data_IF_669006450147
#
_entry.id   IF_669006450147
#
_cell.length_a   1.000
_cell.length_b   1.000
_cell.length_c   1.000
_cell.angle_alpha   90.00
_cell.angle_beta   90.00
_cell.angle_gamma   90.00
#
_symmetry.space_group_name_H-M   'P 1'
#
loop_
_entity.id
_entity.type
_entity.pdbx_description
1 polymer ?
#
# COMPACT_ATOMS: atom_id res chain seq x y z
N UNK A 1 -5.21 -1.08 11.53
CA UNK A 1 -5.84 -2.75 10.64
C UNK A 1 -6.56 -1.91 9.55
N UNK A 2 -7.53 -1.10 9.98
CA UNK A 2 -8.77 -0.35 9.74
C UNK A 2 -8.78 0.54 8.23
N UNK A 3 -7.14 0.87 8.25
CA UNK A 3 -6.75 2.18 7.01
C UNK A 3 -6.14 1.09 6.03
N UNK A 4 -5.68 0.03 6.04
CA UNK A 4 -5.14 -0.83 5.05
C UNK A 4 -6.39 -0.96 3.89
N UNK A 5 -7.63 -1.33 4.58
CA UNK A 5 -8.30 -2.36 3.68
C UNK A 5 -9.59 -0.39 3.34
N UNK A 6 -9.46 0.39 3.58
CA UNK A 6 -10.35 1.38 3.54
C UNK A 6 -9.58 2.17 2.37
N UNK A 7 -7.94 1.65 2.15
CA UNK A 7 -7.46 2.14 1.01
C UNK A 7 -7.17 1.28 -0.11
N UNK A 8 -7.51 -0.06 0.50
CA UNK A 8 -7.56 -0.88 -0.96
C UNK A 8 -8.85 -0.84 -1.76
N UNK A 9 -9.29 -0.60 -0.62
CA UNK A 9 -11.18 -0.36 -1.55
C UNK A 9 -11.54 0.46 -2.22
N UNK A 10 -10.80 1.89 -2.04
CA UNK A 10 -10.62 2.95 -2.99
C UNK A 10 -9.76 3.08 -4.03
N UNK A 11 -8.39 2.23 -3.79
CA UNK A 11 -7.80 2.16 -4.84
C UNK A 11 -7.98 1.25 -5.90
N UNK A 12 -8.42 -0.19 -5.72
CA UNK A 12 -8.72 -1.03 -6.46
C UNK A 12 -9.58 -1.43 -6.30
N UNK A 13 -11.04 -1.57 -5.28
CA UNK A 13 -12.29 -2.17 -5.61
C UNK A 13 -13.08 -0.94 -6.03
N UNK A 14 -12.80 0.07 -5.88
CA UNK A 14 -13.39 1.10 -6.47
C UNK A 14 -13.41 1.75 -8.01
N UNK A 15 -12.21 1.61 -8.19
CA UNK A 15 -11.40 1.92 -9.32
C UNK A 15 -12.37 1.14 -10.82
N UNK A 16 -12.70 -0.02 -10.44
CA UNK A 16 -13.30 -0.52 -11.64
C UNK A 16 -13.89 -2.20 -11.29
N UNK A 17 -14.86 -2.58 -12.38
CA UNK A 17 -15.28 -4.24 -11.64
C UNK A 17 -14.68 -4.89 -12.52
N UNK A 18 -13.69 -6.01 -11.43
CA UNK A 18 -13.22 -7.53 -11.90
C UNK A 18 -13.90 -7.72 -12.47
N UNK A 19 -13.91 -8.50 -13.68
CA UNK A 19 -14.50 -9.99 -14.10
C UNK A 19 -14.38 -11.14 -13.11
N UNK A 20 -13.21 -11.25 -12.92
CA UNK A 20 -12.43 -12.40 -12.35
C UNK A 20 -11.87 -12.30 -11.30
N UNK A 21 -11.75 -13.31 -9.98
CA UNK A 21 -10.89 -12.78 -8.71
C UNK A 21 -9.53 -13.07 -9.28
N UNK A 22 -8.92 -13.31 -10.26
CA UNK A 22 -7.60 -13.97 -10.59
C UNK A 22 -7.20 -11.91 -10.96
N UNK A 23 -8.21 -11.62 -11.32
CA UNK A 23 -7.61 -10.43 -12.18
C UNK A 23 -7.55 -9.41 -10.48
N UNK A 24 -8.60 -9.45 -9.86
CA UNK A 24 -8.61 -8.51 -8.80
C UNK A 24 -7.47 -8.96 -8.04
N UNK A 25 -6.75 -10.24 -7.43
CA UNK A 25 -6.19 -10.87 -7.08
C UNK A 25 -5.01 -9.84 -7.14
N UNK A 26 -4.43 -10.01 -8.83
CA UNK A 26 -3.48 -9.27 -9.76
C UNK A 26 -3.22 -7.73 -9.04
N UNK A 27 -4.01 -6.99 -9.47
CA UNK A 27 -4.86 -5.83 -8.91
C UNK A 27 -4.27 -5.23 -7.35
N UNK A 28 -4.40 -6.47 -6.53
CA UNK A 28 -4.61 -6.11 -5.41
C UNK A 28 -3.19 -5.97 -5.20
N UNK A 29 -1.94 -7.05 -5.33
CA UNK A 29 -0.61 -7.46 -5.23
C UNK A 29 -0.23 -6.22 -6.14
N UNK A 30 -0.19 -5.75 -7.30
CA UNK A 30 0.30 -4.50 -8.34
C UNK A 30 0.09 -3.51 -7.43
N UNK A 31 -0.96 -2.76 -6.38
CA UNK A 31 -1.16 -2.49 -5.98
C UNK A 31 -0.05 -2.20 -4.69
N UNK A 32 -0.65 -3.12 -3.83
CA UNK A 32 0.57 -3.58 -2.68
C UNK A 32 1.62 -3.21 -3.26
N UNK A 33 2.61 -3.92 -3.94
CA UNK A 33 3.80 -3.85 -4.55
C UNK A 33 3.92 -2.27 -4.87
N UNK A 34 3.04 -1.24 -5.78
CA UNK A 34 3.44 0.06 -6.04
C UNK A 34 3.38 1.27 -5.28
N UNK A 35 2.52 0.84 -4.40
CA UNK A 35 2.43 1.68 -3.36
C UNK A 35 2.66 1.85 -1.74
N UNK A 36 2.30 0.43 -1.49
CA UNK A 36 2.67 -0.03 -0.06
C UNK A 36 4.33 -0.10 0.07
N UNK A 37 4.59 -0.67 -0.99
CA UNK A 37 6.56 -1.08 -0.66
C UNK A 37 7.15 -0.04 -0.97
N UNK A 38 6.22 1.49 -2.01
CA UNK A 38 7.26 2.54 -2.39
C UNK A 38 6.89 3.09 -1.31
N UNK A 39 5.97 3.40 -0.59
CA UNK A 39 6.05 4.27 0.80
C UNK A 39 6.52 3.90 1.91
N UNK A 40 6.71 2.24 2.21
CA UNK A 40 6.99 1.39 2.89
C UNK A 40 9.11 1.96 3.25
N UNK A 41 9.90 2.40 1.88
CA UNK A 41 10.77 3.06 2.41
C UNK A 41 10.93 4.16 3.44
N UNK A 42 11.68 3.76 5.05
CA UNK A 42 11.41 4.43 5.76
C UNK A 42 12.07 5.98 5.34
N UNK A 43 11.84 7.32 5.39
CA UNK A 43 13.06 8.26 5.93
C UNK A 43 13.76 7.91 6.50
N UNK A 44 14.80 7.64 5.81
CA UNK A 44 16.10 7.30 6.83
C UNK A 44 16.22 8.40 8.33
N UNK A 45 15.59 8.16 9.17
CA UNK A 45 15.47 8.93 10.63
C UNK A 45 17.43 9.49 10.33
N UNK A 46 17.34 10.53 11.07
CA UNK A 46 18.54 11.21 10.88
C UNK A 46 18.82 10.98 12.55
N UNK A 47 19.78 10.47 12.78
CA UNK A 47 20.15 9.23 14.19
C UNK A 47 20.40 10.71 14.80
N UNK A 48 19.50 11.10 15.89
CA UNK A 48 19.60 11.34 16.98
C UNK A 48 20.73 11.12 18.02
N UNK A 49 21.77 12.32 17.71
CA UNK A 49 22.69 12.49 18.99
C UNK A 49 22.05 12.64 20.08
N UNK A 50 22.18 11.93 21.09
CA UNK A 50 21.67 12.05 22.24
C UNK A 50 23.31 12.94 22.97
N UNK A 51 23.83 14.27 22.75
CA UNK A 51 24.79 14.76 23.85
C UNK A 51 24.06 15.16 24.89
N UNK A 52 25.11 15.08 26.17
CA UNK A 52 24.81 15.44 27.29
C UNK A 52 25.21 14.53 28.56
#
# INVERSE_FOLDING_TARGET
MEIFFALLQRNVLDRQRWDTREQLRIAIVTWIERTYHRRRRPPHRPRIRPGG
#
